data_IF_125400083037
#
_entry.id   IF_125400083037
#
_cell.length_a   1.000
_cell.length_b   1.000
_cell.length_c   1.000
_cell.angle_alpha   90.00
_cell.angle_beta   90.00
_cell.angle_gamma   90.00
#
_symmetry.space_group_name_H-M   'P 1'
#
loop_
_entity.id
_entity.type
_entity.pdbx_description
1 polymer ?
#
# COMPACT_ATOMS: atom_id res chain seq x y z
N UNK A 1 -13.98 -5.57 -5.69
CA UNK A 1 -12.31 -5.86 -6.24
C UNK A 1 -11.24 -5.08 -4.76
N UNK A 2 -10.35 -5.83 -4.71
CA UNK A 2 -9.58 -4.97 -3.56
C UNK A 2 -8.52 -4.10 -3.91
N UNK A 3 -8.09 -3.47 -3.11
CA UNK A 3 -6.76 -2.71 -3.32
C UNK A 3 -5.91 -2.51 -3.91
N UNK A 4 -5.31 -4.21 -3.32
CA UNK A 4 -4.18 -4.83 -4.25
C UNK A 4 -4.09 -5.05 -5.73
N UNK A 5 -5.89 -5.39 -6.19
CA UNK A 5 -5.84 -5.78 -7.25
C UNK A 5 -6.61 -4.76 -8.42
N UNK A 6 -6.49 -3.61 -7.57
CA UNK A 6 -6.79 -2.21 -8.34
C UNK A 6 -5.30 -1.62 -8.58
N UNK A 7 -4.27 -1.65 -7.39
CA UNK A 7 -3.24 -0.96 -7.96
C UNK A 7 -2.12 -2.15 -8.90
N UNK A 8 -2.33 -2.84 -8.66
CA UNK A 8 -2.05 -4.40 -9.57
C UNK A 8 -2.79 -3.53 -11.31
N UNK A 9 -3.59 -3.38 -11.55
CA UNK A 9 -4.01 -3.06 -12.46
C UNK A 9 -3.36 -1.60 -13.08
N UNK A 10 -3.54 -0.71 -12.39
CA UNK A 10 -2.78 0.55 -12.51
C UNK A 10 -1.32 0.49 -13.30
N UNK A 11 -0.11 -0.24 -12.23
CA UNK A 11 1.07 -0.24 -12.55
C UNK A 11 0.71 -1.18 -14.06
N UNK A 12 0.35 -2.19 -14.18
CA UNK A 12 0.41 -3.03 -15.17
C UNK A 12 -0.03 -1.94 -16.49
N UNK A 13 -0.76 -1.06 -16.61
CA UNK A 13 -1.62 -0.16 -17.59
C UNK A 13 -0.87 0.62 -17.45
N UNK A 14 0.65 1.56 -16.91
CA UNK A 14 1.30 2.32 -16.87
C UNK A 14 3.09 2.02 -16.69
N UNK A 15 3.19 1.33 -17.42
CA UNK A 15 4.78 0.61 -17.62
C UNK A 15 5.95 1.99 -16.89
N UNK A 16 5.47 3.40 -17.91
CA UNK A 16 6.46 4.39 -17.48
C UNK A 16 6.37 4.96 -16.00
N UNK A 17 5.66 4.11 -15.42
CA UNK A 17 5.93 4.95 -14.11
C UNK A 17 6.55 4.57 -13.14
N UNK A 18 8.08 3.50 -13.65
CA UNK A 18 8.76 3.23 -12.99
C UNK A 18 8.88 2.19 -11.38
N UNK A 19 7.69 2.15 -11.49
CA UNK A 19 6.93 1.35 -10.00
C UNK A 19 6.53 -0.34 -10.47
N UNK A 20 7.30 -0.75 -9.53
CA UNK A 20 6.77 -2.31 -10.03
C UNK A 20 5.85 -3.00 -8.59
N UNK A 21 4.65 -3.89 -9.08
CA UNK A 21 4.22 -4.66 -7.88
C UNK A 21 4.50 -4.85 -6.84
N UNK A 22 5.82 -5.40 -6.57
CA UNK A 22 6.37 -5.86 -6.02
C UNK A 22 7.14 -4.98 -5.36
N UNK A 23 7.65 -3.58 -5.55
CA UNK A 23 7.94 -2.38 -5.21
C UNK A 23 6.87 -1.02 -4.58
N UNK A 24 6.14 -1.54 -4.75
CA UNK A 24 4.69 -1.23 -4.23
C UNK A 24 4.29 -1.98 -3.01
N UNK A 25 4.51 -3.24 -3.03
CA UNK A 25 3.88 -4.32 -1.38
C UNK A 25 4.99 -3.83 -0.58
N UNK A 26 6.32 -4.22 -1.22
CA UNK A 26 7.53 -3.75 -0.12
C UNK A 26 7.02 -2.79 0.77
N UNK A 27 6.85 -1.27 0.08
CA UNK A 27 6.58 -0.38 0.64
C UNK A 27 5.31 0.15 1.65
N UNK A 28 4.25 -0.65 1.10
CA UNK A 28 3.45 -0.62 1.75
C UNK A 28 3.60 -1.41 3.46
N UNK A 29 3.84 -2.76 2.93
CA UNK A 29 4.80 -3.47 4.48
C UNK A 29 5.61 -2.15 5.38
N UNK A 30 6.42 -1.72 4.75
CA UNK A 30 7.15 -0.76 5.53
C UNK A 30 6.67 -0.06 6.06
N UNK A 31 5.63 0.83 5.17
CA UNK A 31 4.86 2.15 6.42
C UNK A 31 3.78 1.05 7.32
N UNK A 32 3.11 0.34 7.10
CA UNK A 32 2.43 -0.50 7.76
C UNK A 32 2.74 -1.47 8.96
N UNK A 33 4.55 -1.38 9.06
CA UNK A 33 5.71 -1.64 9.86
C UNK A 33 5.57 -0.91 11.09
N UNK A 34 5.79 0.62 10.46
CA UNK A 34 5.70 1.72 11.57
C UNK A 34 5.00 1.90 12.58
N UNK A 35 5.65 2.13 13.50
CA UNK A 35 5.02 2.07 15.46
C UNK A 35 3.86 3.22 15.58
N UNK A 36 3.73 3.96 14.63
CA UNK A 36 3.02 5.47 14.53
C UNK A 36 1.58 4.98 13.94
N UNK A 37 1.28 4.19 12.69
CA UNK A 37 0.88 3.36 11.83
C UNK A 37 0.01 2.02 12.80
N UNK A 38 0.90 1.33 13.48
CA UNK A 38 0.33 0.79 14.43
C UNK A 38 -0.63 0.88 15.68
N UNK A 39 -0.17 2.04 16.13
CA UNK A 39 -0.55 3.13 17.02
C UNK A 39 -1.97 3.47 16.26
N UNK A 40 -2.03 4.38 15.52
CA UNK A 40 -3.02 4.50 14.99
C UNK A 40 -3.96 3.53 14.47
N UNK A 41 -4.05 2.64 14.37
CA UNK A 41 -4.81 1.37 14.10
C UNK A 41 -5.45 0.61 15.82
N UNK A 42 -4.69 1.06 16.42
CA UNK A 42 -5.03 0.13 17.94
C UNK A 42 -6.01 1.74 18.74
N UNK A 43 -5.48 2.88 18.74
CA UNK A 43 -5.75 4.22 19.30
C UNK A 43 -7.59 4.22 18.45
N UNK A 44 -7.67 3.68 17.23
CA UNK A 44 -9.06 3.77 16.66
C UNK A 44 -9.12 5.06 15.55
N UNK A 45 -9.27 4.42 14.76
CA UNK A 45 -9.76 5.75 13.50
C UNK A 45 -11.42 6.01 14.23
N UNK A 46 -10.88 7.27 14.10
CA UNK A 46 -12.08 8.07 14.60
C UNK A 46 -13.02 7.44 13.47
N UNK A 47 -14.40 7.04 13.94
CA UNK A 47 -15.54 6.55 13.34
C UNK A 47 -16.44 7.55 12.89
#
# INVERSE_FOLDING_TARGET
MGIKEQVKAYIDAHPDCGMTFGTWIQAIRTVTSRIEYQRCLKEGTPL
#
